data_IF_733541000233
#
_entry.id   IF_733541000233
#
_cell.length_a   1.000
_cell.length_b   1.000
_cell.length_c   1.000
_cell.angle_alpha   90.00
_cell.angle_beta   90.00
_cell.angle_gamma   90.00
#
_symmetry.space_group_name_H-M   'P 1'
#
loop_
_entity.id
_entity.type
_entity.pdbx_description
1 polymer ?
#
# COMPACT_ATOMS: atom_id res chain seq x y z
N UNK A 1 7.54 -20.05 -11.71
CA UNK A 1 6.77 -18.67 -11.34
C UNK A 1 5.69 -18.51 -10.62
N UNK A 2 6.45 -18.61 -8.94
CA UNK A 2 5.05 -18.56 -8.00
C UNK A 2 4.50 -16.94 -8.49
N UNK A 3 2.81 -17.72 -8.81
CA UNK A 3 1.75 -16.57 -8.86
C UNK A 3 1.42 -15.67 -7.68
N UNK A 4 2.01 -16.06 -6.75
CA UNK A 4 2.33 -15.39 -5.14
C UNK A 4 2.57 -13.98 -5.20
N UNK A 5 1.48 -12.79 -4.63
CA UNK A 5 2.33 -11.71 -4.87
C UNK A 5 2.92 -11.40 -4.21
N UNK A 6 4.24 -10.51 -3.94
CA UNK A 6 4.72 -10.12 -3.11
C UNK A 6 4.83 -9.17 -2.08
N UNK A 7 4.99 -9.22 -1.06
CA UNK A 7 4.80 -8.06 -0.53
C UNK A 7 6.35 -7.18 0.69
N UNK A 8 6.42 -6.16 0.01
CA UNK A 8 7.96 -5.59 1.24
C UNK A 8 7.43 -4.66 2.29
N UNK A 9 8.08 -5.08 3.20
CA UNK A 9 7.88 -4.79 4.36
C UNK A 9 9.11 -3.61 5.08
N UNK A 10 8.91 -2.49 5.08
CA UNK A 10 10.08 -2.00 5.33
C UNK A 10 9.79 -1.34 6.77
N UNK A 11 10.82 -1.82 7.76
CA UNK A 11 10.60 -1.32 8.99
C UNK A 11 12.22 -1.41 9.75
N UNK A 12 12.19 -1.08 10.90
CA UNK A 12 13.84 -0.67 11.32
C UNK A 12 13.37 -1.81 13.01
N UNK A 13 12.56 -1.85 13.18
CA UNK A 13 12.01 -2.96 14.18
C UNK A 13 11.95 -3.98 13.79
N UNK A 14 12.33 -5.30 14.76
CA UNK A 14 12.41 -6.57 14.42
C UNK A 14 10.89 -7.16 14.31
N UNK A 15 10.75 -6.77 16.22
CA UNK A 15 9.33 -6.76 16.50
C UNK A 15 8.39 -6.50 15.97
N UNK A 16 8.01 -5.47 15.27
CA UNK A 16 7.05 -4.63 14.30
C UNK A 16 6.91 -5.59 12.98
N UNK A 17 8.31 -6.59 12.28
CA UNK A 17 8.13 -7.09 11.40
C UNK A 17 7.16 -8.34 11.52
N UNK A 18 7.82 -9.11 12.92
CA UNK A 18 7.45 -10.24 13.26
C UNK A 18 5.69 -9.97 13.28
N UNK A 19 5.41 -8.99 13.94
CA UNK A 19 3.83 -8.76 14.25
C UNK A 19 3.24 -8.75 12.43
N UNK A 20 3.77 -7.96 11.34
CA UNK A 20 3.32 -7.90 10.64
C UNK A 20 3.34 -9.18 9.92
N UNK A 21 4.19 -10.22 9.77
CA UNK A 21 4.16 -11.23 8.95
C UNK A 21 3.42 -12.60 9.85
N UNK A 22 3.19 -12.54 11.22
CA UNK A 22 1.87 -12.74 12.20
C UNK A 22 1.00 -12.69 11.86
N UNK A 23 0.44 -11.33 11.40
CA UNK A 23 -1.14 -11.09 11.14
C UNK A 23 -1.47 -12.03 9.77
N UNK A 24 -0.48 -11.43 8.62
CA UNK A 24 -0.60 -11.83 7.35
C UNK A 24 -0.04 -13.41 7.03
N UNK A 25 0.29 -13.72 8.06
CA UNK A 25 0.81 -15.78 7.53
C UNK A 25 -0.84 -16.80 7.08
N UNK A 26 -1.61 -16.44 7.05
CA UNK A 26 -3.10 -17.15 6.49
C UNK A 26 -3.27 -16.90 4.97
N UNK A 27 -2.42 -15.23 4.82
CA UNK A 27 -2.74 -14.90 3.21
C UNK A 27 -1.88 -15.35 2.34
N UNK A 28 -1.71 -16.28 0.83
CA UNK A 28 -0.81 -16.35 0.11
C UNK A 28 -0.16 -15.73 -0.71
N UNK A 29 0.85 -14.85 0.34
CA UNK A 29 2.11 -13.76 -0.06
C UNK A 29 3.36 -14.40 0.31
N UNK A 30 3.99 -13.70 -0.78
CA UNK A 30 5.42 -13.88 -0.53
C UNK A 30 6.20 -12.78 -0.31
N UNK A 31 6.36 -12.69 1.65
CA UNK A 31 6.82 -11.43 2.39
C UNK A 31 8.56 -11.63 2.19
N UNK A 32 8.63 -10.14 1.77
CA UNK A 32 9.85 -9.28 1.87
C UNK A 32 10.50 -8.59 3.01
N UNK A 33 11.69 -8.53 3.84
CA UNK A 33 11.80 -7.38 5.07
C UNK A 33 12.74 -6.72 4.39
N UNK A 34 12.70 -5.54 4.75
CA UNK A 34 14.44 -4.37 4.62
C UNK A 34 14.20 -3.80 6.43
N UNK A 35 15.34 -3.25 6.59
CA UNK A 35 15.15 -3.11 8.22
C UNK A 35 15.97 -1.75 7.90
N UNK A 36 15.98 -0.91 6.85
CA UNK A 36 16.40 0.37 6.39
C UNK A 36 15.51 0.95 5.02
N UNK A 37 15.54 2.34 4.90
CA UNK A 37 15.27 2.87 3.87
C UNK A 37 16.02 2.55 2.53
N UNK A 38 17.73 2.32 2.89
CA UNK A 38 18.14 1.92 1.42
C UNK A 38 18.21 0.94 1.45
N UNK A 39 18.13 -0.46 2.17
CA UNK A 39 17.75 -1.60 1.98
C UNK A 39 16.53 -1.83 1.57
N UNK A 40 15.31 -1.31 1.81
CA UNK A 40 14.38 -1.35 1.47
C UNK A 40 13.95 -0.76 -0.40
N UNK A 41 14.62 0.25 -0.59
CA UNK A 41 14.72 0.59 -1.94
C UNK A 41 15.14 -0.21 -3.13
N UNK A 42 16.53 -0.81 -2.04
CA UNK A 42 17.35 -2.06 -2.88
C UNK A 42 16.50 -3.20 -3.23
N UNK A 43 15.52 -3.62 -2.16
CA UNK A 43 15.19 -4.92 -2.39
C UNK A 43 13.63 -4.76 -3.75
N UNK A 44 13.24 -3.50 -3.13
CA UNK A 44 12.35 -2.83 -4.39
C UNK A 44 12.78 -3.24 -5.75
N UNK A 45 13.58 -2.32 -6.17
CA UNK A 45 14.40 -2.37 -7.48
C UNK A 45 14.54 -3.95 -7.97
N UNK A 46 15.21 -4.56 -6.94
CA UNK A 46 15.54 -6.17 -7.29
C UNK A 46 14.25 -7.55 -7.76
N UNK A 47 12.94 -7.04 -6.44
CA UNK A 47 12.01 -7.71 -6.48
C UNK A 47 10.89 -7.32 -6.83
N UNK A 48 10.89 -5.92 -7.27
CA UNK A 48 9.67 -5.47 -8.03
C UNK A 48 8.09 -5.83 -7.02
N UNK A 49 8.31 -5.71 -5.76
CA UNK A 49 6.63 -6.26 -5.02
C UNK A 49 5.62 -5.46 -5.87
N UNK A 50 4.59 -6.16 -5.47
CA UNK A 50 3.47 -5.77 -5.52
C UNK A 50 2.53 -4.88 -4.60
N UNK A 51 3.59 -4.41 -3.04
CA UNK A 51 3.13 -3.76 -2.49
C UNK A 51 4.45 -3.39 -1.30
N UNK A 52 4.00 -2.03 -1.17
CA UNK A 52 5.06 -1.64 0.10
C UNK A 52 4.28 -1.66 1.34
N UNK A 53 4.54 -2.03 2.52
CA UNK A 53 4.32 -1.64 3.69
C UNK A 53 5.41 -0.94 4.12
N UNK A 54 5.06 0.48 4.65
CA UNK A 54 6.30 1.27 4.81
C UNK A 54 6.08 2.29 6.48
N UNK A 55 7.18 1.43 7.55
CA UNK A 55 7.06 2.69 8.83
C UNK A 55 7.80 3.89 8.43
N UNK A 56 7.04 4.99 9.42
CA UNK A 56 7.53 5.96 8.84
C UNK A 56 8.43 7.01 9.76
N UNK A 57 8.88 6.00 11.19
CA UNK A 57 9.84 6.60 12.00
C UNK A 57 10.78 5.71 12.01
N UNK A 58 11.43 5.93 10.83
CA UNK A 58 13.01 5.35 10.82
C UNK A 58 14.33 5.81 11.01
N UNK A 59 15.19 5.79 11.69
CA UNK A 59 16.34 6.55 11.57
C UNK A 59 16.77 6.75 10.47
N UNK A 60 17.82 7.61 10.20
CA UNK A 60 18.28 8.02 9.04
C UNK A 60 17.73 8.44 7.82
N UNK A 61 17.25 7.72 7.20
CA UNK A 61 15.98 8.08 6.44
C UNK A 61 14.70 7.42 6.59
N UNK A 62 13.76 8.36 6.88
CA UNK A 62 12.43 8.19 7.62
C UNK A 62 11.81 7.61 5.88
N UNK A 63 10.05 7.07 6.40
CA UNK A 63 9.63 6.62 5.51
C UNK A 63 8.72 7.67 4.10
N UNK A 64 9.08 8.52 4.58
CA UNK A 64 8.38 9.96 3.47
C UNK A 64 9.60 9.71 2.46
N UNK A 65 11.24 9.77 2.89
CA UNK A 65 12.01 9.91 1.63
C UNK A 65 11.96 8.84 1.13
N UNK A 66 12.13 7.28 1.74
CA UNK A 66 11.66 6.55 1.24
C UNK A 66 10.46 6.78 -0.15
N UNK A 67 9.44 6.84 0.23
CA UNK A 67 8.25 7.29 -0.54
C UNK A 67 8.51 7.88 -1.85
N UNK A 68 8.79 9.20 -1.65
CA UNK A 68 9.29 10.14 -2.53
C UNK A 68 9.91 9.28 -3.54
N UNK A 69 11.60 8.56 -2.76
CA UNK A 69 12.03 8.08 -3.32
C UNK A 69 11.94 7.13 -4.73
N UNK A 70 11.68 6.04 -4.26
CA UNK A 70 10.32 4.64 -5.13
C UNK A 70 9.67 5.80 -5.91
N UNK A 71 8.60 6.65 -6.15
CA UNK A 71 7.83 7.80 -7.20
C UNK A 71 8.82 8.04 -8.00
N UNK A 72 10.19 8.53 -7.62
CA UNK A 72 11.10 8.96 -8.79
C UNK A 72 11.69 8.10 -9.12
N UNK A 73 11.83 6.79 -9.07
CA UNK A 73 12.55 5.30 -9.29
C UNK A 73 11.51 5.26 -10.88
N UNK A 74 12.12 4.76 -11.78
CA UNK A 74 11.43 4.27 -13.13
C UNK A 74 10.87 2.76 -13.22
N UNK A 75 11.23 2.25 -11.95
CA UNK A 75 10.64 0.50 -12.20
C UNK A 75 9.16 0.71 -10.55
N UNK A 76 9.28 1.48 -10.07
CA UNK A 76 8.67 1.66 -8.72
C UNK A 76 7.54 2.18 -8.61
N UNK A 77 7.29 3.43 -9.56
CA UNK A 77 6.50 4.40 -10.15
C UNK A 77 5.23 3.98 -9.35
N UNK A 78 4.70 3.04 -9.37
CA UNK A 78 3.18 2.79 -9.32
C UNK A 78 2.90 1.96 -8.85
N UNK A 79 4.08 1.70 -7.51
CA UNK A 79 4.05 0.12 -6.73
C UNK A 79 2.72 1.23 -5.24
N UNK A 80 1.91 0.36 -4.86
CA UNK A 80 0.79 0.52 -4.21
C UNK A 80 2.38 0.62 -3.01
N UNK A 81 2.04 1.55 -2.07
CA UNK A 81 2.43 2.41 -0.35
C UNK A 81 1.52 2.17 0.51
N UNK A 82 1.59 1.93 1.16
CA UNK A 82 0.72 1.71 2.67
C UNK A 82 1.66 2.02 4.00
N UNK A 83 1.61 3.35 4.13
CA UNK A 83 2.16 4.10 5.20
C UNK A 83 1.90 3.60 6.94
N UNK A 84 2.80 2.62 7.36
CA UNK A 84 2.07 2.28 9.29
C UNK A 84 3.24 3.44 9.64
N UNK A 85 2.17 3.84 10.53
CA UNK A 85 2.36 5.12 11.84
C UNK A 85 1.92 5.03 13.07
N UNK A 86 2.81 5.40 13.83
CA UNK A 86 2.23 5.75 15.22
C UNK A 86 1.78 7.33 15.18
N UNK A 87 2.04 8.13 14.35
CA UNK A 87 1.29 9.54 14.07
C UNK A 87 0.21 9.59 13.80
N UNK A 88 -1.09 10.18 14.12
CA UNK A 88 -2.46 9.79 14.21
C UNK A 88 -2.82 11.36 13.84
N UNK A 89 -2.16 12.37 13.39
CA UNK A 89 -2.41 13.80 13.10
C UNK A 89 -2.43 14.30 11.31
N UNK A 90 -3.67 15.11 11.53
CA UNK A 90 -3.74 15.48 10.01
C UNK A 90 -2.64 16.10 9.24
N UNK A 91 -1.54 16.49 9.87
CA UNK A 91 -0.68 16.93 8.91
C UNK A 91 0.58 16.06 8.66
N UNK A 92 0.96 14.80 9.35
CA UNK A 92 1.30 13.66 9.18
C UNK A 92 0.65 12.57 7.64
N UNK A 93 -0.84 12.83 8.01
CA UNK A 93 -1.45 12.18 6.82
C UNK A 93 -1.35 13.11 5.29
N UNK A 94 -1.27 14.37 5.40
CA UNK A 94 -0.99 15.09 4.23
C UNK A 94 0.12 14.96 3.73
N UNK A 95 1.10 15.03 4.83
CA UNK A 95 2.71 14.89 3.98
C UNK A 95 3.19 13.29 3.81
N UNK A 96 2.12 12.55 4.16
CA UNK A 96 1.99 10.79 3.13
C UNK A 96 1.64 11.03 2.05
N UNK A 97 0.36 11.78 1.87
CA UNK A 97 -0.33 11.79 0.32
C UNK A 97 0.59 12.87 -0.57
N UNK A 98 1.30 14.05 0.01
CA UNK A 98 1.55 14.54 -0.88
C UNK A 98 3.29 13.59 -1.42
N UNK A 99 3.52 12.58 -0.45
CA UNK A 99 4.64 12.47 -1.07
C UNK A 99 4.55 10.80 -1.85
N UNK A 100 3.45 10.59 -2.07
CA UNK A 100 2.57 9.71 -2.73
C UNK A 100 2.32 8.36 -2.79
N UNK A 101 2.04 8.15 -0.62
CA UNK A 101 1.36 7.04 -0.42
C UNK A 101 -0.23 6.54 -0.70
N UNK A 102 -0.70 5.69 -0.85
CA UNK A 102 -1.38 5.00 -1.53
C UNK A 102 -2.85 4.83 -0.12
N UNK A 103 -2.34 4.62 0.91
CA UNK A 103 -2.86 4.73 2.01
C UNK A 103 -2.37 4.80 3.66
N UNK A 104 -2.60 4.85 4.46
CA UNK A 104 -2.14 4.63 6.05
C UNK A 104 -2.92 3.67 6.68
N UNK A 105 -2.16 2.82 7.82
CA UNK A 105 -2.31 2.35 9.05
C UNK A 105 -2.02 3.35 9.78
N UNK A 106 -2.55 3.04 11.31
CA UNK A 106 -2.38 3.71 12.39
C UNK A 106 -2.11 2.48 13.72
N UNK A 107 -0.54 2.39 14.14
CA UNK A 107 -0.21 1.64 15.06
C UNK A 107 -0.94 1.74 16.73
N UNK A 108 -1.53 1.14 17.87
CA UNK A 108 -1.31 -0.10 17.15
C UNK A 108 -2.19 -0.88 15.98
N UNK A 109 -0.84 -1.79 15.47
CA UNK A 109 -1.59 -2.88 13.90
C UNK A 109 -3.13 -3.54 14.60
N UNK A 110 -3.63 -3.74 14.18
CA UNK A 110 -4.73 -4.48 14.20
C UNK A 110 -5.43 -5.57 12.66
N UNK A 111 -5.44 -6.85 12.98
CA UNK A 111 -5.35 -8.05 12.55
C UNK A 111 -6.72 -7.90 10.91
N UNK A 112 -7.34 -6.94 11.68
CA UNK A 112 -8.66 -7.16 10.15
C UNK A 112 -8.26 -5.88 9.66
N UNK A 113 -7.98 -4.93 10.32
CA UNK A 113 -7.72 -3.09 9.30
C UNK A 113 -6.04 -4.05 8.33
N UNK A 114 -5.20 -4.06 8.78
CA UNK A 114 -4.16 -4.53 7.89
C UNK A 114 -4.61 -5.78 6.56
N UNK A 115 -4.83 -6.55 7.23
CA UNK A 115 -5.18 -7.70 6.07
C UNK A 115 -6.56 -6.57 5.26
N UNK A 116 -7.48 -6.39 5.72
CA UNK A 116 -8.64 -5.64 4.46
C UNK A 116 -7.45 -4.90 3.58
N UNK A 117 -6.95 -3.60 4.33
CA UNK A 117 -6.31 -3.35 3.47
C UNK A 117 -5.05 -3.66 2.44
N UNK A 118 -4.99 -4.47 2.79
CA UNK A 118 -4.03 -5.69 1.84
C UNK A 118 -4.25 -6.13 0.47
N UNK A 119 -5.75 -6.80 0.92
CA UNK A 119 -6.43 -7.75 0.38
C UNK A 119 -6.72 -7.02 -0.49
N UNK A 120 -7.45 -5.49 -0.28
CA UNK A 120 -8.05 -4.34 -1.55
C UNK A 120 -7.28 -4.09 -1.96
N UNK A 121 -5.99 -3.46 -1.98
CA UNK A 121 -5.16 -2.87 -2.80
C UNK A 121 -4.47 -3.67 -3.32
N UNK A 122 -3.99 -5.47 -3.26
CA UNK A 122 -3.56 -6.39 -4.11
C UNK A 122 -4.77 -6.82 -5.14
N UNK A 123 -6.19 -6.43 -4.61
CA UNK A 123 -7.37 -6.81 -5.66
C UNK A 123 -7.61 -5.76 -7.14
N UNK A 124 -7.23 -4.18 -6.94
CA UNK A 124 -6.82 -3.32 -7.36
C UNK A 124 -6.01 -3.86 -7.79
N UNK A 125 -4.74 -3.66 -7.45
CA UNK A 125 -3.14 -4.16 -8.29
C UNK A 125 -3.15 -5.31 -9.45
N UNK A 126 -4.09 -6.23 -9.14
CA UNK A 126 -4.53 -7.41 -10.12
C UNK A 126 -5.11 -7.33 -11.02
N UNK A 127 -6.25 -6.12 -11.18
CA UNK A 127 -7.25 -5.94 -12.07
C UNK A 127 -6.64 -4.83 -12.73
N UNK A 128 -5.79 -3.65 -12.55
CA UNK A 128 -4.82 -3.00 -13.03
C UNK A 128 -4.12 -3.88 -14.12
N UNK A 129 -3.16 -4.81 -13.31
CA UNK A 129 -2.26 -5.74 -14.83
C UNK A 129 -2.75 -6.57 -15.75
N UNK A 130 -3.76 -7.14 -15.34
CA UNK A 130 -4.90 -8.04 -16.31
C UNK A 130 -5.25 -6.63 -17.44
N UNK A 131 -5.54 -5.79 -16.89
CA UNK A 131 -6.02 -4.15 -17.68
C UNK A 131 -4.23 -4.18 -18.49
N UNK A 132 -3.21 -3.93 -18.40
CA UNK A 132 -2.16 -3.77 -19.11
C UNK A 132 -2.10 -4.79 -19.75
N UNK A 133 -2.10 -5.83 -19.63
CA UNK A 133 -2.09 -7.27 -20.86
C UNK A 133 -3.27 -7.37 -21.76
N UNK A 134 -4.28 -6.50 -21.70
CA UNK A 134 -5.40 -6.48 -22.50
C UNK A 134 -5.70 -5.51 -22.89
N UNK A 135 -5.21 -4.45 -23.50
CA UNK A 135 -5.90 -2.77 -23.73
C UNK A 135 -6.69 -2.25 -24.46
N UNK A 136 -6.83 -4.09 -25.38
CA UNK A 136 -7.76 -3.80 -26.12
C UNK A 136 -9.04 -4.31 -26.12
N UNK A 137 -9.50 -4.85 -24.74
CA UNK A 137 -10.29 -5.48 -24.73
C UNK A 137 -11.81 -4.83 -24.15
N UNK A 138 -12.93 -4.27 -24.82
CA UNK A 138 -14.19 -3.57 -24.50
C UNK A 138 -14.56 -4.05 -23.18
N UNK A 139 -15.19 -5.30 -23.17
CA UNK A 139 -15.67 -6.21 -21.92
C UNK A 139 -15.06 -5.77 -20.82
N UNK A 140 -13.50 -5.85 -20.72
CA UNK A 140 -12.84 -5.63 -19.61
C UNK A 140 -12.38 -4.16 -19.23
N UNK A 141 -12.61 -3.39 -19.84
CA UNK A 141 -12.88 -1.66 -19.16
C UNK A 141 -14.24 -1.49 -19.35
N UNK A 142 -15.43 -2.15 -19.64
CA UNK A 142 -16.33 -1.94 -18.65
C UNK A 142 -16.90 -2.50 -17.76
N UNK A 143 -16.17 -3.52 -17.15
CA UNK A 143 -16.29 -4.24 -15.79
C UNK A 143 -15.30 -3.51 -14.79
N UNK A 144 -14.19 -2.46 -15.41
CA UNK A 144 -13.48 -1.30 -14.79
C UNK A 144 -14.10 -0.26 -14.21
N UNK A 145 -14.31 -0.10 -14.87
CA UNK A 145 -15.74 1.14 -15.04
C UNK A 145 -16.94 0.58 -13.65
N UNK A 146 -17.24 -0.48 -13.97
CA UNK A 146 -18.58 -0.85 -12.55
C UNK A 146 -18.15 -1.04 -11.28
N UNK A 147 -16.49 -1.64 -11.50
CA UNK A 147 -15.97 -1.37 -10.36
C UNK A 147 -15.71 -0.27 -9.28
N UNK A 148 -15.19 0.49 -10.31
CA UNK A 148 -14.30 2.10 -9.81
C UNK A 148 -15.51 2.56 -9.43
N UNK A 149 -16.99 2.69 -10.22
CA UNK A 149 -18.03 3.21 -9.79
C UNK A 149 -18.65 2.76 -8.63
N UNK A 150 -18.62 1.43 -8.63
CA UNK A 150 -19.21 0.94 -6.89
C UNK A 150 -18.31 1.15 -5.70
N UNK A 151 -16.91 1.81 -6.00
CA UNK A 151 -16.02 1.48 -4.87
C UNK A 151 -16.39 3.55 -4.43
N UNK A 152 -16.28 4.32 -5.71
CA UNK A 152 -16.92 6.18 -5.47
C UNK A 152 -18.44 5.72 -4.98
N UNK A 153 -19.30 5.42 -4.99
CA UNK A 153 -20.50 5.00 -4.63
C UNK A 153 -20.33 4.54 -3.41
N UNK A 154 -19.63 3.89 -2.60
CA UNK A 154 -19.35 3.13 -1.45
C UNK A 154 -18.70 4.62 -0.54
N UNK A 155 -17.88 5.44 -0.66
CA UNK A 155 -17.43 6.92 -0.49
C UNK A 155 -18.58 7.72 -0.49
N UNK A 156 -19.24 8.12 -1.46
CA UNK A 156 -20.26 8.71 -1.17
C UNK A 156 -21.59 8.61 0.06
N UNK A 157 -21.43 7.34 0.04
CA UNK A 157 -22.54 6.79 0.96
C UNK A 157 -22.12 6.69 1.95
N UNK A 158 -20.74 7.37 2.91
CA UNK A 158 -20.84 6.89 4.12
C UNK A 158 -21.75 8.36 5.37
N UNK A 159 -22.43 7.64 5.52
CA UNK A 159 -23.22 8.31 6.75
C UNK A 159 -22.78 9.51 7.78
N UNK A 160 -21.17 8.95 7.71
CA UNK A 160 -20.72 9.94 8.49
C UNK A 160 -20.10 10.92 7.99
N UNK A 161 -20.39 11.54 6.92
CA UNK A 161 -20.03 12.49 5.86
C UNK A 161 -21.58 13.94 6.20
N UNK A 162 -21.58 14.09 7.74
CA UNK A 162 -22.78 14.85 7.87
C UNK A 162 -21.86 16.34 7.76
N UNK A 163 -22.10 17.06 6.54
CA UNK A 163 -22.39 18.42 5.89
C UNK A 163 -22.29 18.97 7.07
N UNK A 164 -21.38 19.59 8.15
CA UNK A 164 -21.34 20.69 8.34
C UNK A 164 -21.43 21.90 7.85
N UNK A 165 -22.36 22.29 6.92
CA UNK A 165 -22.89 23.81 6.40
C UNK A 165 -23.76 24.20 6.81
N UNK A 166 -23.58 25.02 8.02
CA UNK A 166 -24.18 25.96 8.29
C UNK A 166 -23.11 27.08 8.82
#
# INVERSE_FOLDING_TARGET
MSDQPTILVIDDNASARHVIESMLIDLDLHLLFAENGPDGLKQAAENEPDLILLDIMMPQMNGYEVCEKLRKATKNTDVPIIMITALDDRASRIHGIECGADDFITKPLNRVDIRTRVESIMRLNRIRKLLMQQPDNPQFQERLKEASDETIDGWIHDPDCKDDSE
#
